data_IF_331727502644
#
_entry.id   IF_331727502644
#
_cell.length_a   1.000
_cell.length_b   1.000
_cell.length_c   1.000
_cell.angle_alpha   90.00
_cell.angle_beta   90.00
_cell.angle_gamma   90.00
#
_symmetry.space_group_name_H-M   'P 1'
#
loop_
_entity.id
_entity.type
_entity.pdbx_description
1 polymer ?
#
# COMPACT_ATOMS: atom_id res chain seq x y z
N UNK A 1 -6.80 -14.56 -23.92
CA UNK A 1 -7.05 -13.01 -23.70
C UNK A 1 -7.34 -13.03 -23.07
N UNK A 2 -8.05 -13.09 -22.22
CA UNK A 2 -9.29 -12.53 -20.70
C UNK A 2 -8.15 -11.45 -19.97
N UNK A 3 -6.94 -12.27 -19.65
CA UNK A 3 -5.68 -11.95 -18.35
C UNK A 3 -4.71 -10.46 -19.22
N UNK A 4 -4.53 -10.81 -20.95
CA UNK A 4 -4.27 -9.51 -20.79
C UNK A 4 -4.96 -8.38 -20.94
N UNK A 5 -6.20 -8.26 -21.34
CA UNK A 5 -7.09 -7.37 -21.23
C UNK A 5 -7.19 -6.96 -20.07
N UNK A 6 -7.25 -7.47 -18.53
CA UNK A 6 -7.65 -7.35 -17.46
C UNK A 6 -6.03 -6.67 -16.71
N UNK A 7 -5.01 -7.38 -17.29
CA UNK A 7 -3.31 -6.96 -17.08
C UNK A 7 -3.40 -5.11 -17.80
N UNK A 8 -3.92 -4.84 -19.24
CA UNK A 8 -3.72 -4.04 -20.02
C UNK A 8 -4.78 -2.57 -18.77
N UNK A 9 -6.15 -3.04 -18.20
CA UNK A 9 -6.80 -2.23 -17.75
C UNK A 9 -6.05 -1.77 -16.11
N UNK A 10 -5.89 -2.66 -15.74
CA UNK A 10 -4.73 -2.38 -14.37
C UNK A 10 -3.57 -1.69 -14.54
N UNK A 11 -2.87 -1.74 -15.58
CA UNK A 11 -1.81 -0.85 -16.13
C UNK A 11 -2.34 0.71 -15.81
N UNK A 12 -3.37 0.71 -16.27
CA UNK A 12 -4.04 2.58 -16.03
C UNK A 12 -4.08 3.06 -14.88
N UNK A 13 -4.17 2.32 -14.21
CA UNK A 13 -4.45 2.61 -12.78
C UNK A 13 -2.91 2.75 -12.11
N UNK A 14 -1.78 1.99 -12.19
CA UNK A 14 -0.54 2.38 -11.97
C UNK A 14 0.17 3.65 -12.24
N UNK A 15 1.12 3.87 -11.53
CA UNK A 15 1.56 5.17 -11.09
C UNK A 15 3.02 4.70 -12.05
N UNK A 16 3.29 6.55 -12.72
CA UNK A 16 4.43 6.41 -14.26
C UNK A 16 5.38 5.73 -13.84
N UNK A 17 5.62 5.87 -11.72
CA UNK A 17 7.23 4.71 -11.43
C UNK A 17 7.08 3.60 -11.41
N UNK A 18 5.60 2.88 -11.06
CA UNK A 18 5.74 1.49 -11.60
C UNK A 18 5.64 0.95 -12.75
N UNK A 19 5.15 1.84 -13.83
CA UNK A 19 4.72 1.32 -15.27
C UNK A 19 6.64 1.02 -15.55
N UNK A 20 7.53 2.28 -15.40
CA UNK A 20 9.13 2.25 -15.70
C UNK A 20 9.72 1.77 -14.94
N UNK A 21 9.71 1.19 -14.07
CA UNK A 21 10.44 0.28 -12.33
C UNK A 21 9.25 -0.44 -11.81
N UNK A 22 8.85 -1.82 -12.50
CA UNK A 22 7.69 -2.34 -12.17
C UNK A 22 8.24 -3.67 -10.92
N UNK A 23 9.68 -3.72 -11.01
CA UNK A 23 10.53 -4.21 -9.85
C UNK A 23 11.28 -3.33 -9.03
N UNK A 24 11.18 -3.38 -7.84
CA UNK A 24 12.15 -3.03 -7.14
C UNK A 24 13.18 -3.44 -6.46
N UNK A 25 14.56 -2.87 -6.42
CA UNK A 25 15.40 -3.64 -5.96
C UNK A 25 15.05 -4.48 -4.61
N UNK A 26 15.65 -5.25 -4.16
CA UNK A 26 15.55 -6.34 -2.85
C UNK A 26 15.96 -5.26 -1.77
N UNK A 27 15.17 -4.80 -1.10
CA UNK A 27 15.70 -4.47 0.13
C UNK A 27 16.55 -5.56 1.23
N UNK A 28 16.38 -6.18 1.38
CA UNK A 28 17.37 -7.55 1.63
C UNK A 28 19.10 -7.26 1.13
N UNK A 29 19.59 -7.28 1.86
CA UNK A 29 21.18 -7.59 2.40
C UNK A 29 21.76 -9.14 1.33
N UNK A 30 22.84 -8.67 0.47
CA UNK A 30 23.29 -9.82 -0.40
C UNK A 30 23.64 -11.12 0.16
N UNK A 31 23.85 -11.11 1.65
CA UNK A 31 23.70 -12.33 2.15
C UNK A 31 22.19 -13.30 2.25
N UNK A 32 21.22 -12.05 2.65
CA UNK A 32 20.00 -12.51 2.83
C UNK A 32 19.21 -12.86 1.71
N UNK A 33 19.61 -12.60 0.59
CA UNK A 33 19.22 -13.05 -0.66
C UNK A 33 19.76 -14.37 -0.89
N UNK A 34 21.21 -14.54 -0.85
CA UNK A 34 21.92 -15.52 -1.15
C UNK A 34 20.99 -16.56 -0.52
N UNK A 35 20.56 -16.34 0.79
CA UNK A 35 19.95 -17.61 2.37
C UNK A 35 18.97 -17.91 1.36
N UNK A 36 17.94 -16.90 0.95
CA UNK A 36 16.56 -16.87 0.03
C UNK A 36 16.62 -17.34 -1.32
N UNK A 37 17.46 -17.80 -1.96
CA UNK A 37 17.85 -18.46 -2.88
C UNK A 37 17.82 -20.00 -2.77
N UNK A 38 18.89 -20.37 -1.71
CA UNK A 38 19.30 -21.68 -0.96
C UNK A 38 18.19 -22.14 -0.48
N UNK A 39 16.83 -21.23 -0.05
CA UNK A 39 15.68 -22.10 0.65
C UNK A 39 15.18 -22.57 -0.68
N UNK A 40 14.73 -21.53 -1.60
CA UNK A 40 13.97 -22.05 -2.74
C UNK A 40 14.50 -23.33 -3.67
N UNK A 41 15.47 -23.52 -3.40
CA UNK A 41 16.31 -24.68 -4.06
C UNK A 41 15.95 -26.17 -3.18
N UNK A 42 15.65 -25.63 -1.88
CA UNK A 42 15.53 -26.81 -1.12
C UNK A 42 14.04 -27.60 -1.74
N UNK A 43 14.10 -29.02 -1.80
CA UNK A 43 12.69 -29.68 -1.74
C UNK A 43 11.92 -29.20 -0.16
N UNK A 44 10.38 -28.75 -1.36
CA UNK A 44 9.40 -28.39 0.07
C UNK A 44 9.08 -29.66 0.74
N UNK A 45 9.31 -29.13 2.26
CA UNK A 45 8.76 -30.45 3.01
C UNK A 45 7.06 -29.96 3.52
N UNK A 46 7.01 -29.10 3.55
CA UNK A 46 5.64 -28.74 4.09
C UNK A 46 4.68 -28.51 3.39
N UNK A 47 3.56 -28.57 3.45
CA UNK A 47 2.35 -28.68 2.48
C UNK A 47 1.92 -27.83 1.94
N UNK A 48 2.42 -26.13 2.49
CA UNK A 48 1.98 -25.05 2.13
C UNK A 48 2.92 -24.71 1.26
N UNK A 49 4.23 -25.25 1.06
CA UNK A 49 5.62 -24.77 0.24
C UNK A 49 5.44 -25.59 -0.98
N UNK A 50 4.92 -27.24 -0.54
CA UNK A 50 4.37 -27.72 -2.04
C UNK A 50 3.73 -27.21 -3.19
N UNK A 51 2.25 -26.68 -2.49
CA UNK A 51 1.33 -25.78 -3.17
C UNK A 51 1.87 -25.03 -3.56
N UNK A 52 2.78 -24.14 -3.05
CA UNK A 52 3.53 -22.81 -3.66
C UNK A 52 4.65 -22.74 -4.87
N UNK A 53 4.92 -23.80 -4.95
CA UNK A 53 6.12 -24.45 -6.42
C UNK A 53 5.55 -24.17 -7.93
N UNK A 54 3.88 -24.64 -7.52
CA UNK A 54 2.93 -24.30 -8.88
C UNK A 54 3.06 -22.69 -9.64
N UNK A 55 3.33 -21.97 -8.04
CA UNK A 55 3.18 -20.30 -8.06
C UNK A 55 4.46 -19.52 -7.84
N UNK A 56 5.84 -19.95 -8.24
CA UNK A 56 6.82 -19.60 -8.33
C UNK A 56 7.36 -18.47 -9.20
N UNK A 57 6.87 -18.61 -10.21
CA UNK A 57 6.85 -17.92 -11.33
C UNK A 57 6.00 -16.45 -11.29
N UNK A 58 5.21 -16.50 -10.30
CA UNK A 58 4.51 -15.09 -10.11
C UNK A 58 5.01 -14.17 -8.99
N UNK A 59 6.05 -14.69 -7.96
CA UNK A 59 7.07 -13.87 -7.16
C UNK A 59 6.63 -12.32 -7.54
N UNK A 60 7.05 -11.82 -8.43
CA UNK A 60 7.31 -10.62 -9.24
C UNK A 60 5.46 -10.36 -8.67
N UNK A 61 4.98 -10.82 -9.35
CA UNK A 61 3.65 -10.41 -9.26
C UNK A 61 2.87 -10.20 -7.90
N UNK A 62 3.07 -11.21 -7.22
CA UNK A 62 2.71 -10.92 -5.79
C UNK A 62 3.71 -9.93 -5.32
N UNK A 63 4.77 -9.50 -5.34
CA UNK A 63 5.78 -8.17 -4.66
C UNK A 63 4.48 -6.98 -5.02
N UNK A 64 4.07 -6.65 -6.53
CA UNK A 64 3.53 -5.69 -6.79
C UNK A 64 2.12 -5.14 -6.51
N UNK A 65 1.47 -6.74 -6.17
CA UNK A 65 0.00 -6.91 -5.43
C UNK A 65 0.50 -6.29 -4.06
N UNK A 66 1.63 -6.94 -3.40
CA UNK A 66 1.49 -6.42 -1.72
C UNK A 66 1.73 -5.44 -1.78
N UNK A 67 2.68 -4.60 -2.75
CA UNK A 67 2.87 -3.20 -2.25
C UNK A 67 1.54 -2.24 -2.51
N UNK A 68 0.97 -2.36 -3.35
CA UNK A 68 -0.66 -1.88 -4.06
C UNK A 68 -1.25 -2.04 -2.56
N UNK A 69 -1.41 -2.81 -2.14
CA UNK A 69 -2.18 -3.27 -1.24
C UNK A 69 -1.70 -2.92 0.67
N UNK A 70 -0.08 -2.80 0.81
CA UNK A 70 0.48 -2.22 1.50
C UNK A 70 -0.27 -0.65 1.21
N UNK A 71 -0.02 0.11 0.23
CA UNK A 71 -0.06 1.45 -0.20
C UNK A 71 -1.30 1.77 -0.01
N UNK A 72 -2.89 1.09 -0.10
CA UNK A 72 -4.01 1.33 0.11
C UNK A 72 -4.15 1.57 1.34
N UNK A 73 -3.86 0.19 2.20
CA UNK A 73 -4.09 0.43 3.60
C UNK A 73 -3.23 1.99 4.19
N UNK A 74 -2.00 2.40 3.92
CA UNK A 74 -1.35 3.59 4.13
C UNK A 74 -2.41 4.78 4.11
N UNK A 75 -2.65 4.60 2.45
CA UNK A 75 -3.93 5.56 2.11
C UNK A 75 -4.94 5.70 2.77
N UNK A 76 -5.89 4.55 3.30
CA UNK A 76 -6.90 4.61 3.96
C UNK A 76 -6.95 5.08 5.36
N UNK A 77 -5.49 4.76 5.88
CA UNK A 77 -5.06 5.39 7.46
C UNK A 77 -4.86 7.04 8.15
N UNK A 78 -3.76 7.37 6.21
CA UNK A 78 -4.14 9.04 6.29
C UNK A 78 -4.95 9.39 6.04
N UNK A 79 -5.92 9.08 5.07
CA UNK A 79 -7.50 9.63 5.11
C UNK A 79 -7.96 10.36 6.35
N UNK A 80 -8.01 9.23 7.15
CA UNK A 80 -8.70 8.92 8.46
C UNK A 80 -8.32 10.20 9.54
N UNK A 81 -6.79 10.07 9.02
CA UNK A 81 -6.19 11.47 10.30
C UNK A 81 -6.62 12.25 9.55
N UNK A 82 -6.83 13.30 8.39
CA UNK A 82 -6.98 14.15 7.77
C UNK A 82 -7.83 14.47 7.74
N UNK A 83 -9.16 13.38 8.16
CA UNK A 83 -10.75 13.75 7.95
C UNK A 83 -10.73 14.12 9.80
N UNK A 84 -10.23 13.68 10.65
CA UNK A 84 -10.24 13.71 12.79
C UNK A 84 -9.88 15.35 12.22
N UNK A 85 -8.54 15.34 11.72
CA UNK A 85 -7.74 16.49 11.90
C UNK A 85 -8.88 17.65 11.56
N UNK A 86 -9.09 17.57 10.31
CA UNK A 86 -10.32 19.08 9.98
C UNK A 86 -11.63 18.77 10.85
N UNK A 87 -11.93 18.00 11.02
CA UNK A 87 -13.00 18.18 12.21
C UNK A 87 -12.78 19.03 12.94
N UNK A 88 -11.60 18.33 14.21
CA UNK A 88 -10.76 18.96 14.60
C UNK A 88 -10.94 20.40 14.57
N UNK A 89 -10.15 21.05 13.61
CA UNK A 89 -10.32 22.36 13.29
C UNK A 89 -11.57 23.07 12.81
N UNK A 90 -12.58 22.54 12.39
CA UNK A 90 -13.77 22.94 12.07
C UNK A 90 -14.48 23.25 13.77
N UNK A 91 -14.44 22.46 14.47
CA UNK A 91 -14.41 22.41 15.85
C UNK A 91 -14.08 23.82 16.31
N UNK A 92 -12.95 23.86 16.38
CA UNK A 92 -12.11 24.89 16.85
C UNK A 92 -12.40 26.57 16.64
N UNK A 93 -12.45 25.98 15.33
CA UNK A 93 -13.36 27.40 14.35
C UNK A 93 -14.53 27.85 14.77
N UNK A 94 -15.37 26.86 14.96
CA UNK A 94 -16.54 26.86 15.31
C UNK A 94 -16.53 27.65 16.94
N UNK A 95 -15.65 27.56 17.87
CA UNK A 95 -16.21 27.49 19.00
C UNK A 95 -15.52 29.25 19.06
N UNK A 96 -14.78 29.63 18.31
CA UNK A 96 -13.90 30.31 18.21
C UNK A 96 -14.66 31.87 17.66
N UNK A 97 -15.81 31.50 16.81
CA UNK A 97 -16.51 32.54 16.18
C UNK A 97 -17.66 32.67 16.96
N UNK A 98 -18.26 31.59 18.02
CA UNK A 98 -19.28 31.38 18.97
C UNK A 98 -18.46 32.46 19.86
N UNK A 99 -17.47 32.23 20.40
CA UNK A 99 -16.86 33.77 21.32
C UNK A 99 -16.52 35.23 20.39
N UNK A 100 -16.10 35.16 19.60
CA UNK A 100 -16.30 36.13 18.82
C UNK A 100 -17.62 36.70 18.99
N UNK A 101 -18.70 35.96 18.69
CA UNK A 101 -20.21 37.05 19.05
C UNK A 101 -20.90 37.10 19.98
N UNK A 102 -20.06 36.25 21.10
CA UNK A 102 -21.03 36.51 22.81
C UNK A 102 -20.04 37.38 22.92
N UNK A 103 -18.88 38.04 22.48
CA UNK A 103 -18.32 39.34 22.97
C UNK A 103 -18.91 40.42 22.31
N UNK A 104 -19.44 40.37 21.15
CA UNK A 104 -20.11 41.20 20.19
C UNK A 104 -21.53 41.71 21.15
N UNK A 105 -22.24 40.53 21.40
CA UNK A 105 -23.73 40.90 22.37
C UNK A 105 -23.13 41.56 23.87
N UNK A 106 -22.06 41.87 24.32
CA UNK A 106 -22.14 42.53 25.88
C UNK A 106 -21.95 43.80 25.50
N UNK A 107 -22.90 44.66 26.05
CA UNK A 107 -22.40 46.32 25.78
C UNK A 107 -20.75 46.96 26.31
#
# INVERSE_FOLDING_TARGET
>A
QRILRLAEMCRRLETEEEKVLPFYPSSLAEWEQQNARRVLEEPPTEPLALALQDYVGLEQFWKRFNKAKLEEKALEQARAALADRNQNLRGLLQQYLAGVAINQKMP
#
